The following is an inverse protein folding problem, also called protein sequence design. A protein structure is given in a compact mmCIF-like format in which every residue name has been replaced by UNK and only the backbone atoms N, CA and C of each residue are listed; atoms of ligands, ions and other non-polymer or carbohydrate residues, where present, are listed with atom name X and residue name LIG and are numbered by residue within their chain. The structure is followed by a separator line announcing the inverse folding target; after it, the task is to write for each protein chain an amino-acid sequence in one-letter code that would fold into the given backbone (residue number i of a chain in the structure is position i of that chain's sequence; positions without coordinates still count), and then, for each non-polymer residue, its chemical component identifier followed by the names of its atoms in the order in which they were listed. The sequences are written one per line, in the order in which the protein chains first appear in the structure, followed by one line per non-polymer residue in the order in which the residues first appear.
data_IF_146929271129
#
_entry.id   IF_146929271129
#
_cell.length_a   1.000
_cell.length_b   1.000
_cell.length_c   1.000
_cell.angle_alpha   90.00
_cell.angle_beta   90.00
_cell.angle_gamma   90.00
#
_symmetry.space_group_name_H-M   'P 1'
#
loop_
_entity.id
_entity.type
_entity.pdbx_description
1 polymer ?
#
# COMPACT_ATOMS: atom_id res chain seq x y z
N UNK A 1 0.67 22.62 14.81
CA UNK A 1 0.98 22.02 13.57
C UNK A 1 0.52 23.39 12.83
N UNK A 2 1.04 23.36 11.76
CA UNK A 2 0.34 24.41 10.49
C UNK A 2 -0.67 24.21 9.92
N UNK A 3 -1.34 25.22 8.87
CA UNK A 3 -2.94 24.88 8.46
C UNK A 3 -2.51 23.69 7.59
N UNK A 4 -1.50 24.03 6.69
CA UNK A 4 -1.05 22.96 5.49
C UNK A 4 -0.97 21.61 5.90
N UNK A 5 0.28 21.44 7.07
CA UNK A 5 0.15 19.97 7.70
C UNK A 5 -1.14 19.48 8.16
N UNK A 6 -2.55 20.26 8.75
CA UNK A 6 -3.87 19.99 9.28
C UNK A 6 -4.45 19.44 7.84
N UNK A 7 -4.26 20.14 6.90
CA UNK A 7 -5.03 19.61 5.36
C UNK A 7 -4.07 18.68 4.72
N UNK A 8 -2.92 18.80 4.78
CA UNK A 8 -2.37 17.04 4.41
C UNK A 8 -2.62 16.12 5.27
N UNK A 9 -2.47 16.05 6.49
CA UNK A 9 -3.24 14.99 7.62
C UNK A 9 -4.34 14.77 7.11
N UNK A 10 -5.44 15.92 6.77
CA UNK A 10 -6.79 15.24 6.91
C UNK A 10 -6.79 14.88 5.37
N UNK A 11 -6.28 15.09 4.41
CA UNK A 11 -6.45 14.30 3.02
C UNK A 11 -5.86 12.86 3.02
N UNK A 12 -4.54 12.17 4.00
CA UNK A 12 -4.15 11.27 3.97
C UNK A 12 -5.66 10.57 4.66
N UNK A 13 -6.37 11.03 5.57
CA UNK A 13 -7.39 10.02 6.15
C UNK A 13 -8.61 9.85 4.82
N UNK A 14 -8.78 10.96 4.70
CA UNK A 14 -9.48 10.76 3.27
C UNK A 14 -9.35 9.95 2.23
N UNK A 15 -8.12 9.65 1.78
CA UNK A 15 -7.58 8.59 1.07
C UNK A 15 -7.91 7.64 1.45
N UNK A 16 -7.15 7.40 2.93
CA UNK A 16 -7.58 5.76 2.99
C UNK A 16 -9.28 5.69 3.30
N UNK A 17 -9.79 5.92 3.42
CA UNK A 17 -11.69 6.19 3.75
C UNK A 17 -12.01 5.67 2.07
N UNK A 18 -11.39 6.54 1.11
CA UNK A 18 -11.85 6.27 -0.59
C UNK A 18 -11.19 4.71 -0.15
N UNK A 19 -10.09 5.04 -0.48
CA UNK A 19 -9.30 3.51 -1.04
C UNK A 19 -9.83 2.33 -0.06
N UNK A 20 -10.71 2.20 1.19
CA UNK A 20 -10.94 1.34 1.45
C UNK A 20 -12.74 1.17 1.35
N UNK A 21 -13.25 2.00 0.29
CA UNK A 21 -14.71 1.99 -0.25
C UNK A 21 -14.55 1.22 -1.64
N UNK A 22 -13.35 2.25 -2.15
CA UNK A 22 -12.87 1.00 -3.41
C UNK A 22 -13.18 -0.21 -2.98
N UNK A 23 -12.08 -0.39 -2.22
CA UNK A 23 -11.83 -2.34 -2.15
C UNK A 23 -12.81 -2.97 -1.61
N UNK A 24 -14.16 -2.00 -0.89
CA UNK A 24 -15.59 -2.79 -1.07
C UNK A 24 -16.19 -3.16 -1.81
N UNK A 25 -16.33 -2.31 -2.67
CA UNK A 25 -17.13 -2.72 -4.01
C UNK A 25 -16.67 -3.37 -4.89
N UNK A 26 -14.97 -3.62 -4.78
CA UNK A 26 -14.59 -4.68 -5.61
C UNK A 26 -13.92 -5.66 -4.43
N UNK A 27 -14.40 -5.93 -3.89
CA UNK A 27 -14.65 -7.23 -3.09
C UNK A 27 -16.16 -7.80 -3.50
N UNK A 28 -17.27 -7.04 -3.47
CA UNK A 28 -18.32 -7.74 -3.71
C UNK A 28 -18.06 -7.75 -4.77
N UNK A 29 -17.62 -7.64 -6.24
CA UNK A 29 -18.02 -7.61 -7.78
C UNK A 29 -16.64 -8.73 -7.58
N UNK A 30 -15.40 -9.09 -7.22
CA UNK A 30 -14.94 -10.64 -6.61
C UNK A 30 -15.26 -11.76 -6.44
N UNK A 31 -15.91 -11.69 -5.25
CA UNK A 31 -17.31 -12.28 -4.48
C UNK A 31 -17.84 -12.82 -6.01
N UNK A 32 -18.45 -11.88 -6.45
CA UNK A 32 -19.58 -12.35 -7.62
C UNK A 32 -19.25 -13.18 -8.57
N UNK A 33 -17.65 -13.18 -8.96
CA UNK A 33 -16.86 -14.28 -9.86
C UNK A 33 -16.60 -14.99 -9.11
N UNK A 34 -16.73 -15.42 -8.06
CA UNK A 34 -16.33 -16.54 -7.32
C UNK A 34 -14.79 -16.82 -6.78
N UNK A 35 -14.58 -15.24 -6.27
CA UNK A 35 -13.29 -14.98 -6.00
C UNK A 35 -13.55 -15.17 -4.09
N UNK A 36 -12.48 -15.55 -3.88
CA UNK A 36 -12.01 -16.07 -1.98
C UNK A 36 -10.93 -14.87 -1.59
N UNK A 37 -11.10 -14.93 0.22
CA UNK A 37 -10.22 -14.11 0.44
C UNK A 37 -8.74 -15.29 0.77
N UNK A 38 -7.90 -14.86 1.31
CA UNK A 38 -7.08 -15.62 2.04
C UNK A 38 -5.99 -14.54 2.77
N UNK A 39 -5.76 -14.95 4.28
CA UNK A 39 -4.82 -14.27 5.26
C UNK A 39 -5.76 -13.16 5.88
N UNK A 40 -7.19 -13.37 6.25
CA UNK A 40 -7.89 -13.02 6.97
C UNK A 40 -7.46 -11.87 8.37
N UNK A 41 -7.22 -13.32 9.03
CA UNK A 41 -6.35 -13.13 10.01
C UNK A 41 -5.28 -11.87 10.34
N UNK A 42 -4.69 -11.75 9.28
CA UNK A 42 -3.44 -10.46 9.12
C UNK A 42 -4.07 -9.60 9.12
N UNK A 43 -5.11 -9.37 8.53
CA UNK A 43 -5.49 -7.92 7.62
C UNK A 43 -5.76 -7.02 8.60
N UNK A 44 -6.26 -7.37 10.05
CA UNK A 44 -6.04 -6.19 11.20
C UNK A 44 -5.15 -5.68 11.50
N UNK A 45 -3.71 -6.15 11.43
CA UNK A 45 -2.43 -5.95 11.69
C UNK A 45 -1.97 -4.93 10.93
N UNK A 46 -2.42 -4.71 9.48
CA UNK A 46 -2.12 -3.82 8.09
C UNK A 46 -3.14 -2.40 8.66
N UNK A 47 -4.44 -2.51 9.34
CA UNK A 47 -5.27 -1.60 9.18
C UNK A 47 -4.63 -1.24 10.49
N UNK A 48 -4.20 -1.60 11.85
CA UNK A 48 -3.47 -1.07 13.14
C UNK A 48 -2.20 -0.41 12.52
N UNK A 49 -1.19 -0.45 11.70
CA UNK A 49 -0.58 -0.34 10.68
C UNK A 49 -1.00 1.35 10.88
N UNK A 50 -1.54 1.39 10.00
CA UNK A 50 -2.11 2.49 8.99
C UNK A 50 -2.80 3.59 10.41
N UNK A 51 -3.73 2.69 11.12
CA UNK A 51 -4.21 3.79 12.61
C UNK A 51 -2.89 4.44 13.59
N UNK A 52 -2.14 3.56 13.26
CA UNK A 52 -1.08 3.84 14.11
C UNK A 52 -0.16 4.79 13.34
N UNK A 53 0.13 5.02 12.27
CA UNK A 53 0.50 5.90 11.63
C UNK A 53 0.29 7.72 11.62
N UNK A 54 -1.33 7.66 11.65
CA UNK A 54 -1.74 8.69 12.04
C UNK A 54 -1.74 9.22 13.49
N UNK A 55 -1.91 8.54 14.34
CA UNK A 55 -1.83 8.55 16.28
C UNK A 55 0.10 8.44 16.06
N UNK A 56 0.43 8.18 16.03
CA UNK A 56 1.87 8.13 15.71
C UNK A 56 2.19 10.04 15.43
N UNK A 57 1.85 10.31 14.24
CA UNK A 57 1.91 11.71 13.67
C UNK A 57 1.36 12.65 14.24
N UNK A 58 0.39 12.36 15.19
CA UNK A 58 -0.35 13.27 16.04
C UNK A 58 0.65 13.61 17.68
N UNK A 59 0.61 12.45 17.62
CA UNK A 59 1.70 12.33 19.33
C UNK A 59 2.75 12.84 19.16
N UNK A 60 3.53 12.45 17.93
CA UNK A 60 4.83 13.31 17.90
C UNK A 60 5.00 14.90 17.28
N UNK A 61 4.09 15.22 16.31
CA UNK A 61 3.32 16.56 16.33
C UNK A 61 3.23 17.71 17.99
N UNK A 62 2.56 16.82 18.50
CA UNK A 62 1.29 18.00 19.65
C UNK A 62 2.40 17.55 20.70
N UNK A 63 2.65 16.00 21.18
CA UNK A 63 3.27 15.95 22.32
C UNK A 63 4.66 15.82 22.77
N UNK A 64 5.72 15.60 21.32
CA UNK A 64 6.71 15.90 21.43
C UNK A 64 7.08 17.14 20.56
N UNK A 65 6.18 17.59 20.25
CA UNK A 65 6.61 19.19 19.45
C UNK A 65 7.06 18.82 18.28
N UNK A 66 7.06 17.82 17.87
CA UNK A 66 7.84 17.34 15.96
C UNK A 66 7.40 18.68 15.31
N UNK A 67 8.62 19.23 14.44
CA UNK A 67 8.20 20.13 13.45
C UNK A 67 8.56 19.40 12.59
N UNK A 68 8.30 19.96 11.12
CA UNK A 68 8.92 19.50 9.81
C UNK A 68 10.43 19.62 9.39
N UNK A 69 11.26 18.81 8.97
CA UNK A 69 12.44 19.41 9.07
C UNK A 69 12.63 20.45 7.89
N UNK A 70 14.08 21.08 7.54
CA UNK A 70 14.23 22.35 6.90
C UNK A 70 14.09 21.59 5.62
N UNK A 71 14.63 20.04 5.31
CA UNK A 71 14.36 19.38 4.11
C UNK A 71 12.85 18.61 3.74
N UNK A 72 12.01 18.71 4.45
CA UNK A 72 10.43 18.76 4.37
C UNK A 72 9.69 18.02 3.18
N UNK A 73 10.25 19.26 2.00
CA UNK A 73 10.08 19.09 0.12
C UNK A 73 10.41 18.05 -0.47
N UNK A 74 11.71 17.38 0.53
CA UNK A 74 12.40 15.67 0.15
C UNK A 74 10.89 14.98 0.19
N UNK A 75 10.64 14.48 1.47
CA UNK A 75 9.44 13.60 1.59
C UNK A 75 8.32 13.91 1.11
N UNK A 76 7.76 15.12 0.70
CA UNK A 76 7.08 15.55 0.18
C UNK A 76 6.88 15.41 -1.48
N UNK A 77 7.96 15.23 -2.24
CA UNK A 77 8.02 15.09 -2.94
C UNK A 77 8.19 13.46 -3.82
N UNK A 78 9.11 12.79 -2.99
CA UNK A 78 8.59 11.97 -2.91
C UNK A 78 7.29 10.83 -2.50
N UNK A 79 6.34 11.43 -1.49
CA UNK A 79 4.77 10.88 -1.37
C UNK A 79 4.18 11.20 -2.90
N UNK A 80 4.12 12.64 -3.28
CA UNK A 80 3.52 12.92 -4.43
C UNK A 80 3.73 12.26 -5.74
N UNK A 81 5.29 11.86 -5.80
CA UNK A 81 5.30 10.67 -7.18
C UNK A 81 4.73 9.37 -6.24
N UNK A 82 4.48 8.99 -5.36
CA UNK A 82 4.18 7.86 -4.94
C UNK A 82 3.12 7.57 -4.99
N UNK A 83 1.60 8.72 -4.26
CA UNK A 83 0.57 8.65 -4.75
C UNK A 83 -0.08 8.36 -6.52
N UNK A 84 0.81 9.34 -7.24
CA UNK A 84 0.75 9.00 -8.70
C UNK A 84 0.99 7.56 -8.99
N UNK A 85 1.89 6.73 -8.39
CA UNK A 85 1.97 5.35 -8.77
C UNK A 85 1.35 4.43 -8.31
N UNK A 86 0.67 4.89 -7.10
CA UNK A 86 -0.23 4.70 -6.18
C UNK A 86 -2.14 4.54 -7.45
N UNK A 87 -1.96 5.67 -7.58
CA UNK A 87 -3.05 5.70 -8.69
C UNK A 87 -3.50 5.03 -10.12
N UNK A 88 -1.96 4.92 -10.41
CA UNK A 88 -1.81 4.12 -11.93
C UNK A 88 -1.77 2.60 -11.25
N UNK A 89 -1.77 2.13 -10.11
CA UNK A 89 -1.56 0.51 -9.91
C UNK A 89 -3.11 0.25 -9.19
N UNK A 90 -4.07 1.12 -8.67
CA UNK A 90 -5.46 1.10 -8.30
C UNK A 90 -6.09 1.21 -10.28
N UNK A 91 -6.14 2.01 -11.22
CA UNK A 91 -6.43 1.85 -11.89
C UNK A 91 -6.14 0.91 -13.02
N UNK A 92 -4.73 0.53 -13.15
CA UNK A 92 -4.33 -0.72 -13.69
C UNK A 92 -4.90 -2.24 -13.24
N UNK A 93 -5.26 -2.31 -12.29
CA UNK A 93 -5.86 -3.28 -12.02
C UNK A 93 -7.55 -3.09 -11.87
N UNK A 94 -8.04 -1.76 -11.67
CA UNK A 94 -9.50 -1.74 -11.64
C UNK A 94 -9.95 -2.50 -10.67
N UNK A 95 -11.55 -3.37 -11.34
CA UNK A 95 -12.28 -4.48 -9.85
C UNK A 95 -11.41 -5.49 -9.55
N UNK A 96 -10.11 -6.22 -9.93
CA UNK A 96 -9.40 -6.59 -9.21
C UNK A 96 -8.28 -5.81 -7.73
N UNK A 97 -8.01 -4.49 -7.64
CA UNK A 97 -7.36 -4.15 -7.00
C UNK A 97 -7.87 -4.13 -5.45
N UNK A 98 -7.26 -4.53 -4.66
CA UNK A 98 -8.18 -4.65 -3.00
C UNK A 98 -6.67 -4.56 -2.09
N UNK A 99 -7.40 -3.88 -1.25
CA UNK A 99 -6.47 -3.56 0.39
C UNK A 99 -6.20 -5.03 1.15
N UNK A 100 -7.09 -6.01 0.74
CA UNK A 100 -7.05 -7.58 1.26
C UNK A 100 -6.42 -8.56 0.32
N UNK A 101 -6.28 -9.45 0.54
CA UNK A 101 -5.79 -10.34 -0.74
C UNK A 101 -6.52 -11.07 -1.04
N UNK A 102 -7.22 -11.31 -2.34
CA UNK A 102 -8.38 -11.58 -3.04
C UNK A 102 -7.83 -12.31 -3.78
N UNK A 103 -8.18 -13.67 -4.56
CA UNK A 103 -8.32 -14.34 -5.23
C UNK A 103 -9.40 -14.47 -6.56
N UNK A 104 -9.34 -14.78 -7.91
CA UNK A 104 -10.42 -14.90 -8.36
C UNK A 104 -9.82 -16.26 -9.27
N UNK A 105 -10.23 -17.13 -9.37
CA UNK A 105 -9.98 -18.86 -9.98
C UNK A 105 -9.96 -17.91 -11.73
N UNK A 106 -8.97 -19.06 -11.75
CA UNK A 106 -8.95 -18.84 -13.64
C UNK A 106 -8.89 -17.76 -14.19
N UNK A 107 -8.26 -16.75 -13.65
CA UNK A 107 -8.43 -15.33 -13.91
C UNK A 107 -6.85 -15.14 -14.57
N UNK A 108 -6.65 -14.70 -15.98
CA UNK A 108 -5.22 -14.31 -16.27
C UNK A 108 -4.94 -12.86 -15.57
N UNK A 109 -3.63 -12.71 -14.54
CA UNK A 109 -3.08 -11.63 -13.90
C UNK A 109 -3.17 -10.47 -14.51
N UNK A 110 -3.47 -9.38 -14.31
CA UNK A 110 -3.23 -8.13 -15.18
C UNK A 110 -1.70 -8.04 -15.09
N UNK A 111 -1.57 -7.39 -16.30
CA UNK A 111 0.11 -7.24 -16.81
C UNK A 111 -0.04 -5.89 -17.20
N UNK A 112 -1.32 -4.78 -17.13
CA UNK A 112 -1.43 -3.33 -17.14
C UNK A 112 -0.36 -2.38 -16.05
N UNK A 113 0.22 -1.12 -16.59
CA UNK A 113 0.54 -0.55 -16.19
C UNK A 113 2.14 -0.90 -14.92
N UNK A 114 1.74 -0.40 -14.03
CA UNK A 114 2.80 -0.96 -13.70
C UNK A 114 3.46 -2.16 -13.31
N UNK A 115 2.40 -3.23 -13.63
CA UNK A 115 2.16 -4.56 -13.15
C UNK A 115 2.84 -5.50 -14.31
N UNK A 116 3.03 -4.77 -15.25
CA UNK A 116 4.09 -4.85 -16.75
C UNK A 116 5.38 -4.91 -16.22
N UNK A 117 5.90 -4.41 -15.33
CA UNK A 117 7.59 -4.23 -14.92
C UNK A 117 7.63 -4.80 -13.61
N UNK A 118 6.81 -5.26 -12.77
CA UNK A 118 7.32 -5.89 -11.67
C UNK A 118 5.53 -6.35 -10.60
N UNK A 119 6.19 -7.41 -9.86
CA UNK A 119 4.84 -8.37 -9.82
C UNK A 119 3.95 -7.31 -8.82
N UNK A 120 5.19 -6.37 -7.74
CA UNK A 120 4.08 -6.40 -6.78
C UNK A 120 4.45 -4.71 -6.74
N UNK A 121 3.89 -3.44 -7.06
CA UNK A 121 4.02 -2.30 -7.56
C UNK A 121 3.33 -1.57 -6.23
N UNK A 122 2.13 -2.13 -6.23
CA UNK A 122 1.11 -1.60 -4.65
C UNK A 122 1.75 -1.98 -3.19
N UNK A 123 2.73 -2.66 -3.55
CA UNK A 123 3.55 -2.58 -1.83
C UNK A 123 4.89 -2.07 -1.64
N UNK A 124 5.51 -1.62 -2.97
CA UNK A 124 6.68 -0.42 -2.92
C UNK A 124 5.69 0.66 -2.81
N UNK A 125 4.70 0.82 -3.42
CA UNK A 125 3.71 1.98 -2.84
C UNK A 125 3.08 2.29 -1.48
N UNK A 126 2.80 1.23 -0.69
CA UNK A 126 2.85 1.43 0.79
C UNK A 126 3.98 1.16 1.66
N UNK A 127 5.26 0.81 1.21
CA UNK A 127 6.23 0.46 1.96
C UNK A 127 6.67 2.35 2.13
N UNK A 128 7.33 2.45 0.82
CA UNK A 128 7.37 4.14 0.60
C UNK A 128 6.65 5.28 1.59
N UNK A 129 5.30 4.79 0.86
CA UNK A 129 4.68 6.13 2.15
C UNK A 129 4.28 5.68 3.61
N UNK A 130 4.52 4.71 4.09
CA UNK A 130 4.71 4.26 5.71
C UNK A 130 6.08 5.19 5.85
N UNK A 131 7.01 4.93 5.21
CA UNK A 131 8.39 5.91 5.64
C UNK A 131 8.34 7.31 5.43
N UNK A 132 7.94 7.75 3.91
CA UNK A 132 8.24 9.20 3.61
C UNK A 132 7.15 10.23 4.40
N UNK A 133 5.55 9.66 4.49
CA UNK A 133 4.29 10.47 4.93
C UNK A 133 4.77 10.73 6.54
N UNK A 134 5.10 10.49 7.32
CA UNK A 134 5.68 10.98 8.66
C UNK A 134 6.42 12.15 8.72
N UNK A 135 7.50 11.53 7.67
CA UNK A 135 8.82 12.20 7.74
C UNK A 135 8.57 13.47 7.46
N UNK A 136 7.46 14.13 6.75
CA UNK A 136 7.08 15.58 6.29
C UNK A 136 6.42 16.38 7.63
N UNK A 137 6.04 15.21 8.74
CA UNK A 137 5.55 16.30 9.95
C UNK A 137 6.60 16.16 10.64
N UNK A 138 7.65 15.54 10.00
CA UNK A 138 8.62 15.44 11.59
C UNK A 138 8.80 14.09 12.68
N UNK A 139 7.75 13.30 11.91
CA UNK A 139 7.42 11.61 13.26
C UNK A 139 8.67 10.98 12.58
N UNK A 140 9.76 11.53 12.76
CA UNK A 140 10.51 10.22 12.94
C UNK A 140 10.65 8.54 13.50
N UNK A 141 10.53 9.16 14.82
CA UNK A 141 10.25 7.22 15.40
C UNK A 141 8.92 7.07 14.98
N UNK A 142 8.09 7.10 14.74
CA UNK A 142 6.62 6.86 13.75
C UNK A 142 7.01 5.82 12.35
N UNK A 143 7.86 7.27 12.17
CA UNK A 143 8.38 6.86 10.25
C UNK A 143 9.11 5.73 10.33
N UNK A 144 10.28 5.70 11.33
CA UNK A 144 10.97 4.50 11.42
C UNK A 144 10.59 3.19 12.04
N UNK A 145 9.77 2.85 13.23
CA UNK A 145 9.26 2.12 13.41
C UNK A 145 8.37 1.47 12.88
N UNK A 146 7.12 2.07 12.25
CA UNK A 146 6.40 1.67 11.77
C UNK A 146 6.85 1.54 10.05
N UNK A 147 7.61 1.45 9.52
CA UNK A 147 8.14 0.96 7.96
C UNK A 147 8.95 0.25 8.47
N UNK A 148 9.71 -0.26 9.01
CA UNK A 148 10.38 -1.45 9.40
C UNK A 148 9.28 -2.60 9.82
N UNK A 149 7.92 -2.74 11.14
CA UNK A 149 7.38 -3.23 10.50
C UNK A 149 6.55 -4.01 10.15
N UNK A 150 5.95 -3.11 8.99
CA UNK A 150 5.33 -2.56 7.60
C UNK A 150 5.78 -3.64 6.73
N UNK A 151 7.36 -3.36 6.54
CA UNK A 151 8.12 -4.37 6.05
C UNK A 151 8.12 -5.38 5.79
N UNK A 152 8.23 -5.67 6.95
CA UNK A 152 8.61 -7.22 7.00
C UNK A 152 7.18 -8.01 7.12
N UNK A 153 5.99 -7.67 7.85
CA UNK A 153 4.67 -8.09 7.59
C UNK A 153 4.87 -7.87 5.97
N UNK A 154 4.62 -7.52 5.20
CA UNK A 154 4.76 -7.55 3.95
C UNK A 154 5.55 -8.50 3.16
N UNK A 155 6.94 -8.34 3.51
CA UNK A 155 7.85 -9.46 2.85
C UNK A 155 7.59 -10.99 3.44
N UNK A 156 7.18 -11.38 4.84
CA UNK A 156 7.30 -12.42 5.37
C UNK A 156 5.63 -13.08 5.18
N UNK A 157 5.10 -12.02 5.00
CA UNK A 157 3.28 -12.95 4.98
C UNK A 157 2.67 -12.35 4.08
N UNK A 158 2.74 -10.91 3.60
CA UNK A 158 1.48 -11.10 2.61
C UNK A 158 1.96 -11.42 0.89
N UNK A 159 3.38 -11.01 0.75
CA UNK A 159 3.96 -11.28 -0.21
C UNK A 159 3.90 -13.13 -0.68
N UNK A 160 4.12 -13.90 0.53
CA UNK A 160 4.43 -15.12 0.39
C UNK A 160 2.90 -15.71 0.29
N UNK A 161 1.86 -15.39 0.82
CA UNK A 161 0.39 -15.92 1.10
C UNK A 161 -0.22 -15.59 -0.46
N UNK A 162 0.05 -14.27 -0.87
CA UNK A 162 -0.58 -13.83 -2.30
C UNK A 162 -0.10 -14.45 -3.23
N UNK A 163 0.95 -14.77 -3.82
CA UNK A 163 2.27 -15.07 -4.41
C UNK A 163 1.64 -16.56 -4.65
N UNK A 164 1.24 -17.46 -3.04
CA UNK A 164 0.82 -18.93 -2.95
C UNK A 164 -0.53 -19.03 -3.51
N UNK A 165 -1.63 -18.16 -3.79
CA UNK A 165 -2.77 -18.11 -3.74
C UNK A 165 -2.79 -17.95 -5.27
N UNK A 166 -2.64 -16.85 -5.48
CA UNK A 166 -1.91 -16.65 -7.10
C UNK A 166 -1.97 -18.14 -7.87
N UNK A 167 -0.70 -18.42 -7.53
CA UNK A 167 -0.18 -19.34 -8.19
C UNK A 167 -1.04 -20.70 -8.33
N UNK A 168 -1.69 -21.04 -6.95
CA UNK A 168 -2.86 -22.04 -7.22
C UNK A 168 -4.18 -21.89 -7.80
N UNK A 169 -4.66 -20.63 -7.88
CA UNK A 169 -5.86 -20.55 -8.43
C UNK A 169 -5.49 -19.84 -9.85
N UNK A 170 -4.61 -19.66 -10.55
CA UNK A 170 -4.25 -18.99 -11.44
C UNK A 170 -3.44 -18.77 -12.17
N UNK A 171 -2.86 -18.71 -13.95
CA UNK A 171 -1.90 -18.57 -14.59
C UNK A 171 -0.58 -17.50 -14.33
N UNK A 172 -0.63 -17.36 -12.86
CA UNK A 172 0.79 -16.32 -12.47
C UNK A 172 2.12 -16.83 -12.79
N UNK A 173 2.21 -18.23 -12.40
CA UNK A 173 3.64 -18.17 -12.48
C UNK A 173 4.72 -18.20 -14.24
N UNK A 174 3.53 -18.48 -15.25
CA UNK A 174 3.68 -18.45 -16.36
C UNK A 174 3.97 -16.98 -16.69
N UNK A 175 2.96 -15.77 -16.30
CA UNK A 175 2.76 -14.46 -16.65
C UNK A 175 3.86 -13.86 -15.86
N UNK A 176 3.80 -14.03 -14.57
CA UNK A 176 4.99 -13.04 -13.42
C UNK A 176 5.79 -13.83 -13.29
N UNK A 177 6.33 -15.23 -13.27
CA UNK A 177 7.15 -15.18 -12.63
C UNK A 177 8.61 -15.24 -13.34
N UNK A 178 9.25 -14.43 -14.27
CA UNK A 178 10.12 -13.87 -14.62
C UNK A 178 10.43 -12.32 -14.26
N UNK A 179 9.36 -11.96 -13.77
CA UNK A 179 9.42 -10.47 -12.71
C UNK A 179 10.13 -9.90 -11.74
N UNK A 180 10.85 -9.54 -11.50
CA UNK A 180 10.65 -9.31 -9.99
C UNK A 180 9.85 -8.26 -8.81
N UNK A 181 10.55 -8.94 -7.57
CA UNK A 181 9.01 -8.60 -7.06
C UNK A 181 8.77 -6.69 -7.09
N UNK A 182 10.27 -6.25 -7.11
CA UNK A 182 10.37 -4.70 -6.77
C UNK A 182 10.64 -3.93 -7.72
N UNK A 183 11.22 -4.20 -8.11
CA UNK A 183 12.46 -4.04 -9.11
C UNK A 183 11.82 -3.80 -10.94
N UNK A 184 11.88 -2.71 -11.77
CA UNK A 184 11.61 -2.69 -12.79
C UNK A 184 12.17 -4.46 -13.48
N UNK A 185 11.53 -4.50 -14.47
CA UNK A 185 12.27 -5.75 -15.67
C UNK A 185 11.92 -5.64 -16.80
N UNK A 186 12.93 -4.88 -16.98
CA UNK A 186 12.76 -4.61 -19.01
C UNK A 186 12.85 -5.62 -19.79
N UNK A 187 12.14 -6.52 -20.48
CA UNK A 187 12.20 -7.24 -21.34
C UNK A 187 11.48 -6.74 -22.42
#
# INVERSE_FOLDING_TARGET
MNNWLVLLFSLGIIQRISEMEIARRNRKWMREQGGYEIGKEHYPIIVGIHVLLFIGILVESIYLRATPPSWWVVPFSIYVVTQALRYWCIGSLGKYWNTRIWVVPDHTPKLNGPYRFMRHPNYVVVMIEILVYPLIFGAFLTSISLSVVNTLIILLLRIPMEELALREATNYEVEMGEKNRFFPTWK
#
